data_IF_518610646831
#
_entry.id   IF_518610646831
#
_cell.length_a   1.000
_cell.length_b   1.000
_cell.length_c   1.000
_cell.angle_alpha   90.00
_cell.angle_beta   90.00
_cell.angle_gamma   90.00
#
_symmetry.space_group_name_H-M   'P 1'
#
loop_
_entity.id
_entity.type
_entity.pdbx_description
1 polymer ?
#
# COMPACT_ATOMS: atom_id res chain seq x y z
N UNK A 1 -0.47 -26.44 -17.18
CA UNK A 1 -1.88 -25.92 -17.93
C UNK A 1 -1.19 -25.31 -19.24
N UNK A 2 -1.90 -25.93 -20.54
CA UNK A 2 -1.74 -25.66 -21.37
C UNK A 2 -1.61 -23.95 -22.00
N UNK A 3 -2.21 -23.09 -21.43
CA UNK A 3 -2.43 -21.83 -22.30
C UNK A 3 -1.33 -20.82 -20.96
N UNK A 4 -0.27 -20.98 -20.68
CA UNK A 4 0.39 -20.25 -19.68
C UNK A 4 1.38 -19.74 -20.73
N UNK A 5 1.21 -18.53 -20.63
CA UNK A 5 2.42 -17.65 -21.27
C UNK A 5 3.05 -17.56 -20.62
N UNK A 6 5.03 -17.34 -21.36
CA UNK A 6 6.09 -17.08 -20.37
C UNK A 6 5.92 -15.76 -20.10
N UNK A 7 6.15 -15.15 -18.71
CA UNK A 7 6.23 -13.76 -17.93
C UNK A 7 7.64 -13.08 -18.90
N UNK A 8 7.08 -11.93 -20.07
CA UNK A 8 8.62 -11.42 -20.53
C UNK A 8 9.42 -10.85 -19.73
N UNK A 9 9.93 -11.45 -18.89
CA UNK A 9 10.94 -10.65 -18.23
C UNK A 9 12.05 -10.38 -18.65
N UNK A 10 12.33 -10.27 -20.08
CA UNK A 10 13.73 -9.49 -20.80
C UNK A 10 13.49 -7.48 -21.45
N UNK A 11 11.63 -8.29 -21.66
CA UNK A 11 11.49 -7.27 -21.98
C UNK A 11 10.93 -5.73 -20.73
N UNK A 12 10.10 -6.31 -19.79
CA UNK A 12 9.89 -5.52 -18.52
C UNK A 12 11.24 -5.14 -17.66
N UNK A 13 12.48 -5.51 -17.91
CA UNK A 13 13.49 -5.61 -17.53
C UNK A 13 14.22 -4.24 -18.02
N UNK A 14 14.34 -4.01 -19.21
CA UNK A 14 15.15 -3.77 -20.12
C UNK A 14 14.00 -2.10 -20.35
N UNK A 15 12.87 -2.15 -20.25
CA UNK A 15 12.30 -1.28 -20.61
C UNK A 15 11.41 -0.19 -19.12
N UNK A 16 11.30 -0.73 -18.18
CA UNK A 16 11.18 -0.30 -16.52
C UNK A 16 12.96 -0.02 -15.97
N UNK A 17 13.84 -0.56 -16.84
CA UNK A 17 14.98 -0.52 -16.32
C UNK A 17 15.41 -1.33 -14.90
N UNK A 18 14.34 -1.97 -14.37
CA UNK A 18 14.63 -2.15 -13.51
C UNK A 18 14.59 -4.07 -13.03
N UNK A 19 15.39 -4.58 -12.18
CA UNK A 19 15.34 -6.20 -12.20
C UNK A 19 14.64 -6.42 -10.91
N UNK A 20 14.24 -5.75 -10.07
CA UNK A 20 14.40 -5.90 -8.43
C UNK A 20 12.61 -6.71 -8.41
N UNK A 21 12.74 -8.09 -8.73
CA UNK A 21 11.87 -8.67 -8.82
C UNK A 21 11.86 -10.30 -8.17
N UNK A 22 11.32 -10.73 -6.58
CA UNK A 22 12.12 -11.47 -6.14
C UNK A 22 11.09 -12.65 -6.22
N UNK A 23 9.41 -12.75 -6.32
CA UNK A 23 8.35 -13.57 -6.46
C UNK A 23 7.36 -12.72 -7.00
N UNK A 24 6.73 -13.66 -7.57
CA UNK A 24 5.47 -13.84 -8.62
C UNK A 24 4.72 -12.56 -8.19
N UNK A 25 4.39 -11.30 -6.90
CA UNK A 25 3.56 -10.49 -6.92
C UNK A 25 4.53 -9.36 -7.25
N UNK A 26 5.22 -9.05 -7.13
CA UNK A 26 6.29 -7.78 -7.47
C UNK A 26 6.42 -8.17 -8.93
N UNK A 27 6.22 -9.20 -9.79
CA UNK A 27 6.53 -9.83 -11.18
C UNK A 27 5.01 -9.13 -12.10
N UNK A 28 4.25 -9.34 -11.21
CA UNK A 28 2.72 -9.06 -11.56
C UNK A 28 2.21 -7.69 -11.69
N UNK A 29 2.89 -6.70 -10.44
CA UNK A 29 3.16 -5.45 -10.41
C UNK A 29 3.74 -4.94 -11.21
N UNK A 30 4.78 -5.19 -11.84
CA UNK A 30 5.89 -4.81 -12.86
C UNK A 30 5.32 -4.68 -13.98
N UNK A 31 4.37 -5.97 -14.32
CA UNK A 31 3.93 -6.67 -15.72
C UNK A 31 2.66 -5.28 -15.61
N UNK A 32 2.15 -4.74 -14.70
CA UNK A 32 0.92 -3.71 -14.76
C UNK A 32 1.58 -2.71 -15.41
N UNK A 33 2.57 -1.86 -14.48
CA UNK A 33 3.31 -0.93 -14.30
C UNK A 33 4.06 -1.02 -16.38
N UNK A 34 4.19 -1.45 -16.48
CA UNK A 34 4.76 -1.93 -18.23
C UNK A 34 3.39 -1.61 -19.26
N UNK A 35 2.70 -2.33 -18.60
CA UNK A 35 1.28 -1.84 -19.86
C UNK A 35 0.71 -0.92 -18.99
N UNK A 36 1.01 0.23 -18.08
CA UNK A 36 0.57 1.55 -18.23
C UNK A 36 -1.34 1.48 -17.61
N UNK A 37 -1.42 0.43 -16.56
CA UNK A 37 -2.71 0.02 -16.19
C UNK A 37 -3.29 1.35 -15.41
N UNK A 38 -4.10 1.41 -15.48
CA UNK A 38 -5.21 3.12 -14.90
C UNK A 38 -5.18 2.82 -13.10
N UNK A 39 -5.24 1.48 -12.67
CA UNK A 39 -5.17 1.25 -11.32
C UNK A 39 -4.81 -0.16 -11.16
N UNK A 40 -4.25 -0.67 -9.30
CA UNK A 40 -4.08 -1.55 -9.29
C UNK A 40 -5.05 -2.14 -8.27
N UNK A 41 -5.82 -3.12 -7.72
CA UNK A 41 -6.35 -3.29 -6.15
C UNK A 41 -5.67 -4.45 -6.05
N UNK A 42 -4.96 -4.92 -4.04
CA UNK A 42 -4.50 -5.69 -3.85
C UNK A 42 -5.28 -6.22 -2.55
N UNK A 43 -5.60 -7.70 -3.19
CA UNK A 43 -6.25 -8.37 -2.08
C UNK A 43 -5.04 -10.00 -1.43
N UNK A 44 -5.23 -9.94 -0.73
CA UNK A 44 -4.66 -11.30 0.39
C UNK A 44 -2.80 -11.24 0.14
N UNK A 45 -2.04 -9.77 0.19
CA UNK A 45 -0.69 -9.55 0.08
C UNK A 45 -0.42 -8.55 1.43
N UNK A 46 -0.37 -9.89 2.11
CA UNK A 46 -0.60 -9.04 4.11
C UNK A 46 1.03 -9.65 4.59
N UNK A 47 1.81 -9.78 4.11
CA UNK A 47 3.15 -10.73 4.47
C UNK A 47 3.39 -11.25 5.74
N UNK A 48 2.35 -11.33 6.31
CA UNK A 48 2.54 -11.75 7.97
C UNK A 48 3.25 -12.97 8.38
N UNK A 49 3.68 -14.07 7.79
CA UNK A 49 4.01 -14.96 7.77
C UNK A 49 5.00 -15.22 8.94
N UNK A 50 4.96 -15.97 10.42
CA UNK A 50 5.00 -15.93 11.38
C UNK A 50 6.48 -16.98 11.27
N UNK A 51 6.85 -17.34 10.48
CA UNK A 51 7.32 -18.83 10.28
C UNK A 51 8.62 -18.36 9.53
N UNK A 52 8.61 -17.05 8.33
CA UNK A 52 9.86 -17.45 7.31
C UNK A 52 9.62 -15.49 7.40
N UNK A 53 10.18 -14.86 8.39
CA UNK A 53 10.08 -13.39 8.61
C UNK A 53 10.93 -12.56 7.71
N UNK A 54 12.48 -13.57 7.03
CA UNK A 54 13.41 -12.94 6.24
C UNK A 54 12.66 -12.77 4.67
N UNK A 55 12.47 -13.79 4.55
CA UNK A 55 11.22 -14.05 3.36
C UNK A 55 9.88 -13.19 2.81
N UNK A 56 9.01 -12.65 3.59
CA UNK A 56 7.81 -12.41 4.10
C UNK A 56 8.45 -10.67 4.14
N UNK A 57 9.50 -10.17 4.45
CA UNK A 57 10.30 -8.77 4.64
C UNK A 57 10.75 -8.30 3.04
N UNK A 58 11.45 -9.56 2.90
CA UNK A 58 11.76 -9.59 1.46
C UNK A 58 11.25 -8.89 0.48
N UNK A 59 9.70 -10.11 -0.16
CA UNK A 59 9.02 -9.93 -0.42
C UNK A 59 7.93 -8.41 -0.43
N UNK A 60 7.89 -8.16 0.74
CA UNK A 60 7.34 -6.99 0.89
C UNK A 60 7.98 -5.83 0.25
N UNK A 61 9.00 -5.68 0.76
CA UNK A 61 9.75 -4.84 0.12
C UNK A 61 9.93 -4.64 -0.97
N UNK A 62 10.07 -5.47 -1.86
CA UNK A 62 10.08 -5.44 -2.87
C UNK A 62 8.60 -5.11 -3.87
N UNK A 63 7.31 -5.32 -3.27
CA UNK A 63 6.13 -5.08 -3.68
C UNK A 63 6.15 -3.48 -3.29
N UNK A 64 6.42 -2.86 -2.28
CA UNK A 64 6.61 -1.63 -1.88
C UNK A 64 7.44 -0.64 -3.03
N UNK A 65 8.62 -1.20 -3.40
CA UNK A 65 9.46 -0.52 -4.55
C UNK A 65 9.05 -0.30 -5.69
N UNK A 66 7.64 -1.55 -6.24
CA UNK A 66 6.78 -1.12 -7.22
C UNK A 66 5.59 -0.56 -7.43
N UNK A 67 5.61 -0.65 -6.03
CA UNK A 67 3.89 0.62 -5.32
C UNK A 67 4.31 1.92 -5.98
N UNK A 68 5.48 2.08 -5.45
CA UNK A 68 6.33 3.34 -5.49
C UNK A 68 6.57 4.20 -6.74
N UNK A 69 7.02 3.01 -7.29
CA UNK A 69 6.70 2.85 -9.16
C UNK A 69 5.96 3.23 -9.64
N UNK A 70 4.68 3.17 -9.77
CA UNK A 70 3.13 2.90 -10.16
C UNK A 70 2.41 3.81 -9.61
N UNK A 71 2.86 4.71 -8.42
CA UNK A 71 2.52 5.78 -7.97
C UNK A 71 2.84 7.26 -8.53
N UNK A 72 4.36 6.87 -8.20
CA UNK A 72 5.29 8.04 -9.47
C UNK A 72 4.84 7.88 -10.98
N UNK A 73 4.27 7.10 -11.81
CA UNK A 73 3.47 6.71 -12.81
C UNK A 73 1.99 7.40 -13.30
N UNK A 74 1.38 7.82 -11.81
CA UNK A 74 0.27 8.01 -11.83
C UNK A 74 -1.30 6.80 -11.92
N UNK A 75 -0.43 5.59 -11.69
CA UNK A 75 -1.26 4.29 -11.20
C UNK A 75 -1.71 4.34 -9.38
N UNK A 76 -3.18 4.90 -9.59
CA UNK A 76 -4.04 4.02 -8.53
C UNK A 76 -4.03 2.99 -7.90
N UNK A 77 -3.58 3.19 -6.88
CA UNK A 77 -3.00 1.75 -5.92
C UNK A 77 -4.54 1.74 -4.68
N UNK A 78 -5.01 0.38 -4.91
CA UNK A 78 -5.75 0.21 -3.44
C UNK A 78 -5.17 -1.08 -2.64
N UNK A 79 -5.15 -0.30 -1.63
CA UNK A 79 -4.87 -1.24 -0.35
C UNK A 79 -5.31 -1.78 0.66
N UNK A 80 -6.00 -2.93 1.43
CA UNK A 80 -7.23 -2.97 2.27
C UNK A 80 -6.59 -2.12 3.71
N UNK A 81 -7.31 -1.26 4.16
CA UNK A 81 -6.99 -0.55 5.45
C UNK A 81 -6.77 -2.09 6.71
N UNK A 82 -6.81 -3.04 6.41
CA UNK A 82 -6.41 -3.63 7.61
C UNK A 82 -5.50 -4.58 7.08
N UNK A 83 -4.44 -4.70 5.59
CA UNK A 83 -3.02 -4.55 5.65
C UNK A 83 -2.24 -4.63 6.09
N UNK A 84 -0.90 -5.08 6.23
CA UNK A 84 0.55 -4.99 6.50
C UNK A 84 1.11 -4.58 6.08
N UNK A 85 0.59 -4.53 4.21
CA UNK A 85 0.97 -3.41 3.03
C UNK A 85 0.78 -2.42 3.63
N UNK A 86 2.18 -1.19 3.36
CA UNK A 86 2.62 0.03 3.43
C UNK A 86 1.93 0.16 4.87
N UNK A 87 2.18 -0.64 5.86
CA UNK A 87 1.56 -0.16 7.22
C UNK A 87 0.03 0.63 7.24
N UNK A 88 -0.94 -0.23 6.25
CA UNK A 88 -2.53 0.19 6.54
C UNK A 88 -3.21 -0.38 7.87
N UNK A 89 -2.47 -1.55 8.35
CA UNK A 89 -3.03 -2.14 9.65
C UNK A 89 -2.66 -1.08 11.03
N UNK A 90 -2.27 -0.15 10.71
CA UNK A 90 -1.54 1.08 12.04
C UNK A 90 -2.20 2.08 11.83
N UNK A 91 -2.76 2.52 13.13
CA UNK A 91 -3.08 3.60 13.47
C UNK A 91 -3.24 4.54 13.09
N UNK A 92 -3.51 5.86 12.34
CA UNK A 92 -3.22 6.73 11.71
C UNK A 92 -2.07 7.59 12.30
N UNK A 93 -2.67 7.76 13.74
CA UNK A 93 -1.47 8.85 14.93
C UNK A 93 -0.30 7.97 15.08
N UNK A 94 0.31 6.28 14.43
CA UNK A 94 1.39 5.43 14.85
C UNK A 94 2.08 5.55 13.41
N UNK A 95 1.38 6.06 12.26
CA UNK A 95 2.05 5.73 11.34
C UNK A 95 3.35 6.63 10.47
N UNK A 96 3.25 7.85 11.57
CA UNK A 96 4.79 9.33 11.05
C UNK A 96 5.22 8.44 12.54
N UNK A 97 6.46 7.73 11.87
CA UNK A 97 7.68 7.45 12.88
C UNK A 97 8.62 9.18 13.85
N UNK A 98 8.27 8.52 15.50
CA UNK A 98 8.87 10.18 15.88
C UNK A 98 7.92 10.86 15.79
N UNK A 99 7.22 10.55 15.44
CA UNK A 99 5.94 12.08 15.88
C UNK A 99 4.41 11.73 16.22
N UNK A 100 4.23 10.43 16.58
CA UNK A 100 3.67 9.36 17.41
C UNK A 100 3.85 9.55 18.59
N UNK A 101 4.99 9.88 18.82
CA UNK A 101 5.63 10.17 20.71
C UNK A 101 4.90 11.65 20.98
N UNK A 102 4.62 12.82 19.95
CA UNK A 102 4.25 13.65 20.61
C UNK A 102 2.88 14.12 22.00
N UNK A 103 2.69 14.95 22.63
CA UNK A 103 1.32 14.90 23.07
C UNK A 103 0.31 15.02 22.08
N UNK A 104 0.35 15.83 21.02
CA UNK A 104 -0.24 15.64 19.96
C UNK A 104 0.34 14.93 18.94
N UNK A 105 0.41 13.70 18.42
CA UNK A 105 0.67 13.19 17.47
C UNK A 105 0.33 14.03 15.62
N UNK A 106 1.49 14.34 15.33
CA UNK A 106 1.03 14.52 13.84
C UNK A 106 0.62 13.46 12.87
N UNK A 107 -0.69 13.29 12.31
CA UNK A 107 -0.79 12.49 11.25
C UNK A 107 -1.08 13.51 9.93
N UNK A 108 -0.61 12.33 9.21
CA UNK A 108 -0.90 12.45 7.53
C UNK A 108 -1.95 11.80 6.85
N UNK A 109 -3.00 12.13 5.87
CA UNK A 109 -3.98 11.69 5.45
C UNK A 109 -3.89 12.48 4.01
N UNK A 110 -3.93 11.44 2.57
CA UNK A 110 -3.51 11.68 1.44
C UNK A 110 -5.64 12.13 0.83
N UNK A 111 -5.57 12.73 0.31
CA UNK A 111 -6.88 13.51 -0.64
C UNK A 111 -6.86 14.55 -1.49
N UNK A 112 -7.99 14.04 -2.14
CA UNK A 112 -7.92 14.48 -3.48
C UNK A 112 -7.15 15.98 -3.99
N UNK A 113 -6.99 16.54 -2.87
CA UNK A 113 -6.43 17.99 -3.45
C UNK A 113 -5.14 17.95 -2.23
N UNK A 114 -4.39 16.92 -2.23
CA UNK A 114 -3.52 16.60 -1.98
C UNK A 114 -2.85 16.18 -0.18
N UNK A 115 -1.94 16.28 0.60
CA UNK A 115 -1.81 15.77 1.44
C UNK A 115 -2.23 17.04 2.94
N UNK A 116 -2.84 16.28 3.43
CA UNK A 116 -2.71 17.04 5.16
C UNK A 116 -2.68 16.23 5.87
N UNK A 117 -1.77 17.38 6.62
CA UNK A 117 -1.25 17.20 7.52
C UNK A 117 -1.17 18.09 8.83
N UNK A 118 -1.56 17.55 10.01
CA UNK A 118 -1.94 18.46 11.19
C UNK A 118 -1.88 17.14 12.57
N UNK A 119 -2.16 17.69 13.66
CA UNK A 119 -1.99 16.95 15.08
C UNK A 119 -3.08 16.34 14.94
N UNK A 120 -3.26 15.04 15.90
CA UNK A 120 -4.58 14.36 15.33
C UNK A 120 -5.76 14.98 16.15
N UNK A 121 -5.64 16.35 16.99
CA UNK A 121 -6.61 16.88 18.24
C UNK A 121 -7.30 17.55 16.59
N UNK A 122 -6.85 18.02 15.83
CA UNK A 122 -7.40 18.88 14.66
C UNK A 122 -7.52 17.99 13.24
N UNK A 123 -7.43 16.98 13.50
CA UNK A 123 -7.87 16.25 11.97
C UNK A 123 -9.29 16.12 11.39
N UNK A 124 -10.20 16.13 12.17
CA UNK A 124 -11.67 15.96 12.01
C UNK A 124 -12.18 17.26 11.56
N UNK A 125 -11.53 18.49 12.03
CA UNK A 125 -11.54 19.80 11.45
C UNK A 125 -11.07 20.17 9.95
N UNK A 126 -9.29 19.66 10.21
CA UNK A 126 -9.34 19.70 8.79
C UNK A 126 -9.79 18.82 7.28
N UNK A 127 -10.30 17.92 8.17
CA UNK A 127 -10.67 17.11 6.99
C UNK A 127 -12.14 17.65 6.72
N UNK A 128 -12.55 18.20 7.33
CA UNK A 128 -13.61 18.74 7.40
C UNK A 128 -13.78 19.97 6.53
N UNK A 129 -12.69 20.86 6.61
CA UNK A 129 -12.02 22.19 6.20
C UNK A 129 -12.32 21.56 4.22
N UNK A 130 -11.28 20.25 4.05
CA UNK A 130 -11.05 19.98 2.65
C UNK A 130 -12.64 19.24 2.32
N UNK A 131 -13.58 19.09 2.78
CA UNK A 131 -14.84 18.13 2.39
C UNK A 131 -14.44 17.16 2.52
N UNK A 132 -13.27 16.36 2.89
CA UNK A 132 -13.40 15.06 3.24
C UNK A 132 -13.97 14.36 4.49
N UNK A 133 -14.39 13.03 4.10
CA UNK A 133 -15.36 11.93 5.06
C UNK A 133 -13.95 11.72 6.10
N UNK A 134 -13.98 11.62 7.64
CA UNK A 134 -13.11 11.02 8.36
C UNK A 134 -13.50 9.69 8.09
N UNK A 135 -12.34 9.16 8.30
CA UNK A 135 -12.10 7.60 7.93
C UNK A 135 -12.78 6.82 9.11
N UNK A 136 -13.66 5.59 8.73
CA UNK A 136 -14.44 5.31 9.92
C UNK A 136 -13.23 4.59 10.69
N UNK A 137 -14.10 4.29 11.73
CA UNK A 137 -13.22 3.50 12.84
C UNK A 137 -12.86 1.37 12.34
N UNK A 138 -12.15 0.89 12.19
CA UNK A 138 -11.90 -0.31 12.14
C UNK A 138 -12.81 -1.05 12.30
N UNK A 139 -13.81 -1.33 12.42
CA UNK A 139 -14.44 -2.68 13.53
C UNK A 139 -14.89 -4.00 12.98
N UNK A 140 -13.49 -4.74 13.91
CA UNK A 140 -13.53 -6.02 13.03
C UNK A 140 -14.83 -6.86 12.50
N UNK A 141 -14.97 -7.66 12.46
CA UNK A 141 -16.59 -8.28 11.07
C UNK A 141 -17.50 -8.95 12.61
N UNK A 142 -18.33 -8.76 12.78
CA UNK A 142 -18.61 -10.00 13.57
C UNK A 142 -18.31 -11.08 13.56
N UNK A 143 -17.79 -12.30 14.08
CA UNK A 143 -17.25 -13.64 14.51
C UNK A 143 -18.71 -14.12 12.96
N UNK A 144 -18.31 -14.85 12.30
CA UNK A 144 -18.97 -15.41 11.36
C UNK A 144 -19.87 -16.76 12.40
N UNK A 145 -21.20 -16.24 12.48
CA UNK A 145 -22.22 -17.45 13.55
C UNK A 145 -23.19 -18.36 12.51
N UNK A 146 -21.86 -19.23 12.49
CA UNK A 146 -22.78 -20.67 11.56
C UNK A 146 -24.00 -21.06 12.22
#
# INVERSE_FOLDING_TARGET
MPSAVVYPIKEVVQDTKCAYLNNTIPMTIAFAYWNKVARIDLFGVDYSYQHNLHFAEAGRACVEFWLAKCMEANIEIGVSHRSGLLDQNVPLEERIYGFHRLEDPVVAVNHDSGWIVCGNSQIEAEMKKAGAKVPEPILSPEPYRG
#
